data_IF_676693867781
#
_entry.id   IF_676693867781
#
_cell.length_a   1.000
_cell.length_b   1.000
_cell.length_c   1.000
_cell.angle_alpha   90.00
_cell.angle_beta   90.00
_cell.angle_gamma   90.00
#
_symmetry.space_group_name_H-M   'P 1'
#
loop_
_entity.id
_entity.type
_entity.pdbx_description
1 polymer ?
#
# COMPACT_ATOMS: atom_id res chain seq x y z
N UNK A 1 -21.57 0.02 23.30
CA UNK A 1 -20.56 -0.69 22.61
C UNK A 1 -21.50 -1.57 21.60
N UNK A 2 -21.62 -1.08 19.84
CA UNK A 2 -22.22 -1.34 19.28
C UNK A 2 -21.54 -2.76 19.02
N UNK A 3 -22.36 -4.02 18.36
CA UNK A 3 -22.11 -4.88 18.53
C UNK A 3 -21.14 -5.90 17.37
N UNK A 4 -19.58 -5.70 17.99
CA UNK A 4 -18.91 -6.71 16.82
C UNK A 4 -19.36 -7.48 16.04
N UNK A 5 -19.43 -7.40 14.58
CA UNK A 5 -19.86 -7.79 13.87
C UNK A 5 -18.63 -8.79 13.16
N UNK A 6 -18.39 -10.38 13.51
CA UNK A 6 -17.10 -11.21 12.79
C UNK A 6 -17.51 -11.79 11.83
N UNK A 7 -16.66 -11.59 10.67
CA UNK A 7 -17.13 -12.10 9.25
C UNK A 7 -16.68 -13.52 9.31
N UNK A 8 -17.08 -14.49 9.15
CA UNK A 8 -16.02 -16.01 9.35
C UNK A 8 -16.55 -16.43 7.01
N UNK A 9 -15.74 -16.31 6.82
CA UNK A 9 -15.71 -17.29 5.30
C UNK A 9 -15.83 -18.51 5.63
N UNK A 10 -16.80 -19.00 4.76
CA UNK A 10 -16.66 -21.05 4.26
C UNK A 10 -17.82 -21.57 5.75
N UNK A 11 -18.33 -20.98 6.43
CA UNK A 11 -18.76 -22.08 7.47
C UNK A 11 -20.43 -21.85 6.89
N UNK A 12 -20.86 -22.81 7.76
CA UNK A 12 -22.54 -22.34 7.37
C UNK A 12 -23.24 -21.04 8.15
N UNK A 13 -24.12 -20.23 7.86
CA UNK A 13 -24.49 -19.00 8.62
C UNK A 13 -24.79 -19.72 9.89
N UNK A 14 -24.33 -18.89 10.87
CA UNK A 14 -24.53 -18.43 12.39
C UNK A 14 -25.15 -17.34 12.70
N UNK A 15 -26.55 -17.25 13.58
CA UNK A 15 -26.82 -16.13 14.32
C UNK A 15 -25.82 -14.93 14.82
N UNK A 16 -25.44 -13.94 14.14
CA UNK A 16 -24.75 -13.20 14.73
C UNK A 16 -23.38 -12.81 13.84
N UNK A 17 -23.06 -13.99 12.98
CA UNK A 17 -22.44 -13.91 12.26
C UNK A 17 -22.38 -13.68 10.64
N UNK A 18 -21.51 -12.93 10.27
CA UNK A 18 -21.36 -12.10 8.60
C UNK A 18 -20.79 -12.62 7.78
N UNK A 19 -21.62 -14.22 7.11
CA UNK A 19 -21.09 -14.72 6.39
C UNK A 19 -20.79 -14.52 4.72
N UNK A 20 -21.64 -13.01 4.25
CA UNK A 20 -21.61 -12.92 2.85
C UNK A 20 -20.72 -11.51 3.07
N UNK A 21 -19.23 -11.21 2.63
CA UNK A 21 -18.40 -10.12 2.14
C UNK A 21 -19.77 -9.24 1.42
N UNK A 22 -20.21 -8.10 1.82
CA UNK A 22 -20.82 -6.75 1.23
C UNK A 22 -20.16 -6.85 0.20
N UNK A 23 -21.46 -7.09 -0.97
CA UNK A 23 -21.49 -6.59 -2.30
C UNK A 23 -20.88 -4.98 -2.16
N UNK A 24 -19.49 -5.10 -2.81
CA UNK A 24 -18.79 -3.84 -2.40
C UNK A 24 -17.87 -3.66 -1.44
N UNK A 25 -16.75 -3.90 -1.20
CA UNK A 25 -15.91 -3.13 -0.24
C UNK A 25 -16.11 -1.72 -0.41
N UNK A 26 -16.87 -1.12 0.55
CA UNK A 26 -17.35 -0.12 0.53
C UNK A 26 -15.57 1.19 0.69
N UNK A 27 -15.54 1.74 -0.41
CA UNK A 27 -14.68 2.79 -0.41
C UNK A 27 -14.64 3.94 0.38
N UNK A 28 -13.48 3.32 1.84
CA UNK A 28 -14.01 4.61 2.45
C UNK A 28 -12.67 4.83 2.40
N UNK A 29 -12.44 5.99 2.39
CA UNK A 29 -11.23 7.05 2.54
C UNK A 29 -11.51 6.56 4.29
N UNK A 30 -10.29 6.49 4.75
CA UNK A 30 -10.34 6.58 6.35
C UNK A 30 -10.41 8.01 6.67
N UNK A 31 -11.73 7.81 7.51
CA UNK A 31 -11.74 9.16 8.28
C UNK A 31 -10.75 9.57 9.44
N UNK A 32 -9.46 9.75 9.14
CA UNK A 32 -8.25 9.74 10.11
C UNK A 32 -8.60 11.05 11.24
N UNK A 33 -9.29 11.98 11.09
CA UNK A 33 -10.05 13.13 12.29
C UNK A 33 -11.20 11.69 12.83
N UNK A 34 -11.66 11.22 12.57
CA UNK A 34 -12.28 9.82 13.86
C UNK A 34 -11.50 9.27 14.33
N UNK A 35 -10.11 8.42 13.39
CA UNK A 35 -9.34 7.97 14.22
C UNK A 35 -8.41 8.22 15.29
N UNK A 36 -8.16 9.89 14.92
CA UNK A 36 -7.19 11.28 15.39
C UNK A 36 -8.17 11.05 16.72
N UNK A 37 -9.54 11.38 16.94
CA UNK A 37 -10.23 11.45 18.18
C UNK A 37 -10.07 9.73 19.20
N UNK A 38 -10.44 8.72 18.51
CA UNK A 38 -10.02 7.19 18.49
C UNK A 38 -8.90 7.31 19.80
N UNK A 39 -8.34 7.66 18.72
CA UNK A 39 -6.29 7.37 19.34
C UNK A 39 -5.63 8.52 19.48
N UNK A 40 -5.86 8.07 21.17
CA UNK A 40 -5.10 9.31 22.14
C UNK A 40 -3.83 9.26 22.32
N UNK A 41 -3.27 8.11 22.55
CA UNK A 41 -1.41 7.63 21.64
C UNK A 41 -1.11 8.12 20.43
N UNK A 42 -1.21 8.81 20.06
CA UNK A 42 -0.84 9.47 18.18
C UNK A 42 0.28 10.44 19.26
N UNK A 43 0.06 11.07 19.90
CA UNK A 43 1.52 12.15 20.65
C UNK A 43 2.53 11.07 20.87
N UNK A 44 2.17 10.27 21.89
CA UNK A 44 3.14 9.39 22.31
C UNK A 44 4.20 8.67 21.34
N UNK A 45 3.46 7.81 19.91
CA UNK A 45 4.37 7.55 19.29
C UNK A 45 4.88 8.66 18.20
N UNK A 46 4.67 9.96 18.55
CA UNK A 46 5.21 10.82 17.37
C UNK A 46 5.89 11.50 17.93
N UNK A 47 5.92 11.40 19.60
CA UNK A 47 7.22 11.78 20.37
C UNK A 47 8.32 10.21 20.61
N UNK A 48 8.18 8.97 20.24
CA UNK A 48 8.93 8.04 20.41
C UNK A 48 9.80 7.75 18.60
N UNK A 49 9.96 8.87 17.89
CA UNK A 49 10.72 8.71 16.76
C UNK A 49 10.45 7.84 15.31
N UNK A 50 11.00 7.26 14.52
CA UNK A 50 10.60 6.64 13.76
C UNK A 50 9.37 5.87 13.55
N UNK A 51 8.93 6.49 13.73
CA UNK A 51 7.37 5.83 13.44
C UNK A 51 6.43 5.95 12.04
N UNK A 52 5.60 5.13 11.66
CA UNK A 52 5.11 4.99 10.05
C UNK A 52 3.73 5.33 10.22
N UNK A 53 2.90 5.85 9.96
CA UNK A 53 1.82 5.97 9.95
C UNK A 53 0.65 5.04 8.19
N UNK A 54 0.32 4.42 9.10
CA UNK A 54 -0.51 3.19 7.09
C UNK A 54 -1.37 3.91 7.11
N UNK A 55 -1.09 4.49 5.32
CA UNK A 55 -1.90 5.51 4.19
C UNK A 55 -2.14 4.14 3.40
N UNK A 56 -3.62 3.84 2.90
CA UNK A 56 -3.99 3.22 1.55
C UNK A 56 -4.32 3.65 0.37
N UNK A 57 -3.49 3.38 -0.52
CA UNK A 57 -3.54 4.12 -2.04
C UNK A 57 -4.75 3.21 -2.93
N UNK A 58 -4.39 1.79 -2.37
CA UNK A 58 -5.22 0.98 -3.60
C UNK A 58 -5.42 -0.33 -2.55
N UNK A 59 -7.05 -0.98 -3.34
CA UNK A 59 -6.97 -2.55 -2.46
C UNK A 59 -7.05 -3.45 -3.52
N UNK A 60 -6.85 -4.31 -3.48
CA UNK A 60 -6.61 -5.57 -3.99
C UNK A 60 -5.42 -6.20 -4.92
N UNK A 61 -5.15 -7.01 -5.23
CA UNK A 61 -3.75 -7.83 -5.94
C UNK A 61 -4.82 -8.55 -7.30
N UNK A 62 -4.00 -7.79 -8.62
CA UNK A 62 -4.33 -8.98 -9.44
C UNK A 62 -3.04 -10.53 -9.69
N UNK A 63 -2.41 -10.78 -8.81
CA UNK A 63 -1.85 -11.91 -8.83
C UNK A 63 -2.42 -12.81 -8.83
N UNK A 64 -1.57 -14.23 -9.08
CA UNK A 64 -2.32 -15.29 -8.18
C UNK A 64 -1.01 -16.44 -7.45
N UNK A 65 0.06 -15.45 -6.91
CA UNK A 65 1.07 -16.04 -5.86
C UNK A 65 0.10 -17.43 -5.27
N UNK A 66 0.72 -18.72 -5.32
CA UNK A 66 0.10 -19.89 -5.04
C UNK A 66 0.29 -19.86 -3.37
N UNK A 67 0.70 -19.12 -2.69
CA UNK A 67 0.92 -18.81 -0.81
C UNK A 67 0.34 -18.07 -0.81
N UNK A 68 0.11 -16.81 -1.31
CA UNK A 68 -0.73 -15.43 -0.41
C UNK A 68 -2.37 -15.55 -0.46
N UNK A 69 -2.58 -15.54 0.48
CA UNK A 69 -4.37 -15.28 0.88
C UNK A 69 -4.65 -14.13 0.71
N UNK A 70 -3.77 -13.03 0.10
CA UNK A 70 -4.66 -11.70 0.15
C UNK A 70 -5.46 -11.22 -1.14
N UNK A 71 -5.11 -12.34 -2.00
CA UNK A 71 -6.16 -11.88 -3.27
C UNK A 71 -7.75 -12.79 -2.61
N UNK A 72 -7.93 -13.62 -1.81
CA UNK A 72 -9.02 -14.04 -0.88
C UNK A 72 -9.51 -12.81 -0.35
N UNK A 73 -8.98 -12.55 0.46
CA UNK A 73 -9.33 -11.53 1.62
C UNK A 73 -9.91 -10.22 0.80
N UNK A 74 -8.83 -9.41 0.27
CA UNK A 74 -9.18 -8.29 -0.55
C UNK A 74 -9.59 -8.38 -1.92
N UNK A 75 -9.84 -9.20 -2.48
CA UNK A 75 -9.97 -9.67 -4.04
C UNK A 75 -9.06 -9.44 -5.15
N UNK A 76 -8.97 -9.40 -6.79
CA UNK A 76 -8.03 -9.51 -7.49
C UNK A 76 -8.13 -8.37 -8.23
N UNK A 77 -9.69 -7.62 -7.97
CA UNK A 77 -9.67 -6.25 -8.73
C UNK A 77 -9.02 -5.20 -8.07
N UNK A 78 -8.16 -4.56 -8.58
CA UNK A 78 -7.26 -3.70 -7.77
C UNK A 78 -8.24 -2.11 -8.00
N UNK A 79 -8.64 -1.79 -6.79
CA UNK A 79 -9.45 -0.70 -6.66
C UNK A 79 -8.55 0.65 -6.33
N UNK A 80 -7.93 1.91 -7.08
CA UNK A 80 -7.22 2.77 -6.53
C UNK A 80 -8.16 4.05 -5.91
N UNK A 81 -7.80 4.32 -4.84
CA UNK A 81 -8.72 5.49 -4.29
C UNK A 81 -8.21 6.57 -5.07
N UNK A 82 -8.84 7.96 -4.89
CA UNK A 82 -8.29 8.99 -5.28
C UNK A 82 -7.56 9.56 -5.10
N UNK A 83 -7.00 10.04 -6.00
CA UNK A 83 -5.53 10.64 -5.27
C UNK A 83 -5.77 11.81 -4.16
N UNK A 84 -6.68 12.63 -4.30
CA UNK A 84 -7.32 13.95 -3.83
C UNK A 84 -7.75 13.10 -2.15
N UNK A 85 -8.27 12.48 -2.26
CA UNK A 85 -8.79 11.71 -0.93
C UNK A 85 -7.17 11.58 -0.18
N UNK A 86 -6.39 10.41 -0.42
CA UNK A 86 -5.10 9.97 -0.08
C UNK A 86 -4.34 11.23 0.62
N UNK A 87 -3.93 12.46 -0.25
CA UNK A 87 -3.16 13.12 -0.21
C UNK A 87 -3.97 14.21 0.90
N UNK A 88 -5.12 13.83 1.12
CA UNK A 88 -5.86 15.12 2.16
C UNK A 88 -5.74 14.74 3.25
N UNK A 89 -5.80 12.67 3.52
CA UNK A 89 -5.53 11.92 4.44
C UNK A 89 -4.26 12.83 5.18
N UNK A 90 -3.21 12.58 4.34
CA UNK A 90 -1.44 12.18 4.31
C UNK A 90 -1.52 13.85 4.84
N UNK A 91 -2.64 15.09 4.45
CA UNK A 91 -2.15 16.42 4.97
C UNK A 91 -2.90 16.64 6.19
N UNK A 92 -3.73 15.68 6.81
CA UNK A 92 -4.44 16.11 8.27
C UNK A 92 -3.13 14.64 9.24
N UNK A 93 -2.95 14.00 8.69
CA UNK A 93 -1.65 13.30 9.93
C UNK A 93 -0.53 14.46 9.48
N UNK A 94 0.00 14.59 8.32
CA UNK A 94 1.33 16.07 8.30
C UNK A 94 0.95 16.97 9.15
N UNK A 95 -0.14 17.26 9.12
CA UNK A 95 -0.52 18.70 10.31
C UNK A 95 -0.28 18.48 11.49
N UNK A 96 -0.92 17.30 12.25
CA UNK A 96 -0.64 16.73 13.36
C UNK A 96 0.70 16.33 13.41
N UNK A 97 1.84 16.37 12.97
CA UNK A 97 3.23 16.07 13.33
C UNK A 97 3.71 14.63 12.49
N UNK A 98 3.50 14.03 11.87
CA UNK A 98 3.64 12.88 11.37
C UNK A 98 4.41 13.16 9.97
N UNK A 99 5.28 13.05 9.74
CA UNK A 99 6.11 12.40 8.61
C UNK A 99 6.41 11.01 8.37
N UNK A 100 6.15 10.01 8.99
CA UNK A 100 6.63 8.37 8.18
C UNK A 100 5.09 7.84 7.86
N UNK A 101 5.54 7.73 6.75
CA UNK A 101 4.10 7.40 6.19
C UNK A 101 4.00 5.80 5.32
N UNK A 102 3.32 4.81 5.85
CA UNK A 102 3.34 3.51 5.12
C UNK A 102 1.96 3.13 3.87
N UNK A 103 2.83 3.24 2.68
CA UNK A 103 1.38 2.57 1.98
C UNK A 103 1.21 1.45 2.78
N UNK A 104 0.22 0.64 3.02
CA UNK A 104 -0.49 -0.25 3.09
C UNK A 104 -1.22 -1.19 2.33
N UNK A 105 -0.72 -0.57 0.42
CA UNK A 105 -1.12 -1.67 -0.25
C UNK A 105 -0.55 -2.99 -0.21
N UNK A 106 -1.12 -4.20 -0.64
CA UNK A 106 -0.48 -4.82 -1.28
C UNK A 106 0.58 -4.79 -2.08
N UNK A 107 0.77 -4.19 -3.05
CA UNK A 107 1.54 -3.30 -3.63
C UNK A 107 1.73 -2.25 -4.38
N UNK A 108 2.53 -1.28 -4.35
CA UNK A 108 2.34 0.17 -4.59
C UNK A 108 2.22 0.27 -5.76
N UNK A 109 2.72 -0.69 -6.57
CA UNK A 109 2.82 -0.57 -7.89
C UNK A 109 2.34 -2.18 -9.00
N UNK A 110 0.95 -3.04 -8.64
CA UNK A 110 0.70 -3.92 -8.70
C UNK A 110 1.22 -5.09 -9.97
N UNK A 111 0.84 -3.52 -11.09
CA UNK A 111 1.25 -3.93 -12.74
C UNK A 111 1.64 -2.70 -13.39
N UNK A 112 2.16 -3.00 -14.16
CA UNK A 112 2.58 -1.62 -15.15
C UNK A 112 1.81 -0.35 -15.84
N UNK A 113 0.32 -1.05 -15.94
CA UNK A 113 -0.66 0.38 -16.21
C UNK A 113 -0.99 0.55 -14.86
N UNK A 114 -0.41 0.31 -13.84
CA UNK A 114 -0.70 1.51 -12.43
C UNK A 114 0.41 2.61 -12.18
N UNK A 115 1.56 2.31 -13.39
CA UNK A 115 2.52 3.49 -13.13
C UNK A 115 2.19 4.97 -13.08
N UNK A 116 1.85 4.83 -13.90
CA UNK A 116 0.48 6.42 -14.07
C UNK A 116 0.19 7.15 -12.45
N UNK A 117 -0.92 5.86 -12.08
CA UNK A 117 -1.48 6.33 -11.05
C UNK A 117 -0.36 6.40 -10.09
N UNK A 118 0.71 5.36 -9.40
CA UNK A 118 1.77 6.32 -8.70
C UNK A 118 2.25 7.19 -9.03
N UNK A 119 2.81 7.90 -10.06
CA UNK A 119 2.99 8.79 -10.34
C UNK A 119 2.16 9.97 -10.48
N UNK A 120 0.82 9.52 -9.99
CA UNK A 120 0.42 11.06 -10.45
C UNK A 120 -0.12 10.95 -8.86
N UNK A 121 -0.35 10.02 -7.74
CA UNK A 121 -0.07 9.95 -6.60
C UNK A 121 1.33 10.89 -5.91
N UNK A 122 2.55 10.76 -6.13
CA UNK A 122 3.79 10.97 -6.25
C UNK A 122 3.71 12.64 -6.08
N UNK A 123 2.92 13.04 -7.48
CA UNK A 123 3.69 14.52 -7.59
C UNK A 123 2.11 15.30 -7.15
N UNK A 124 1.48 14.73 -7.01
CA UNK A 124 0.43 15.49 -5.97
C UNK A 124 0.60 15.28 -4.43
N UNK A 125 1.65 14.66 -4.04
CA UNK A 125 2.01 14.84 -2.46
C UNK A 125 3.08 15.79 -2.59
N UNK A 126 4.18 15.98 -3.79
CA UNK A 126 4.73 16.97 -3.87
C UNK A 126 4.53 18.46 -4.10
N UNK A 127 3.15 18.67 -5.12
CA UNK A 127 2.51 19.94 -5.19
C UNK A 127 1.35 19.96 -3.90
N UNK A 128 1.50 19.44 -3.13
CA UNK A 128 1.02 20.00 -1.09
C UNK A 128 1.87 19.87 -0.65
N UNK A 129 3.04 19.73 -0.89
CA UNK A 129 4.09 20.87 0.14
C UNK A 129 4.38 19.26 1.02
N UNK A 130 4.10 18.38 0.95
CA UNK A 130 4.27 17.40 1.94
C UNK A 130 6.43 16.73 1.65
N UNK A 131 7.16 17.86 1.96
CA UNK A 131 8.52 17.62 1.36
C UNK A 131 9.27 17.20 2.47
N UNK A 132 9.08 16.82 3.57
CA UNK A 132 9.84 16.75 4.69
C UNK A 132 9.50 15.39 5.36
N UNK A 133 8.13 14.44 4.46
CA UNK A 133 8.12 13.06 5.46
C UNK A 133 9.03 12.48 4.04
N UNK A 134 9.19 11.00 5.23
CA UNK A 134 9.47 9.86 4.79
C UNK A 134 8.62 8.67 4.27
N UNK A 135 8.73 7.84 3.51
CA UNK A 135 7.54 6.69 3.35
C UNK A 135 8.64 5.43 2.75
N UNK A 136 7.36 4.48 2.69
CA UNK A 136 7.34 2.96 2.87
C UNK A 136 6.44 2.23 2.18
N UNK A 137 7.07 1.27 0.91
CA UNK A 137 5.60 0.23 0.85
C UNK A 137 6.63 -0.43 0.69
N UNK A 138 5.18 -1.67 -0.01
CA UNK A 138 5.49 -3.11 -0.29
C UNK A 138 5.62 -2.74 -1.81
N UNK A 139 6.60 -3.36 -2.97
CA UNK A 139 6.70 -2.54 -4.49
C UNK A 139 7.10 -4.24 -4.71
N UNK A 140 6.75 -4.62 -6.31
CA UNK A 140 7.03 -5.36 -7.11
C UNK A 140 7.89 -4.28 -8.37
N UNK A 141 8.87 -4.93 -7.83
CA UNK A 141 10.48 -4.37 -8.91
C UNK A 141 10.19 -4.29 -10.25
N UNK A 142 9.77 -5.63 -10.45
CA UNK A 142 8.94 -5.58 -11.98
C UNK A 142 8.49 -4.48 -12.61
N UNK A 143 7.99 -3.80 -12.00
CA UNK A 143 6.81 -2.97 -12.24
C UNK A 143 7.32 -1.16 -12.18
N UNK A 144 8.42 -0.89 -12.66
CA UNK A 144 9.16 0.22 -12.53
C UNK A 144 9.61 0.50 -13.78
N UNK A 145 9.67 2.30 -13.80
CA UNK A 145 10.22 2.93 -14.92
C UNK A 145 11.42 4.20 -14.37
N UNK A 146 12.18 4.43 -15.12
CA UNK A 146 13.24 5.72 -14.49
C UNK A 146 12.48 6.62 -13.77
N UNK A 147 11.01 7.17 -14.63
CA UNK A 147 10.80 8.52 -14.10
C UNK A 147 10.22 8.24 -12.71
N UNK A 148 9.28 7.34 -12.44
CA UNK A 148 8.41 6.66 -11.24
C UNK A 148 9.85 6.62 -10.19
N UNK A 149 10.70 6.07 -10.15
CA UNK A 149 12.38 5.91 -9.96
C UNK A 149 12.33 7.11 -9.50
N UNK A 150 12.85 8.08 -10.20
CA UNK A 150 13.20 9.57 -9.30
C UNK A 150 12.06 10.29 -8.82
N UNK A 151 10.77 9.62 -9.06
CA UNK A 151 9.59 10.60 -8.43
C UNK A 151 9.44 10.19 -6.93
N UNK A 152 9.94 8.73 -6.62
CA UNK A 152 10.07 7.51 -5.66
C UNK A 152 10.56 8.26 -4.36
N UNK A 153 12.03 8.54 -5.15
CA UNK A 153 13.02 9.66 -4.10
C UNK A 153 13.08 11.02 -3.98
N UNK A 154 12.47 11.93 -5.02
CA UNK A 154 12.35 12.92 -4.67
C UNK A 154 10.97 13.33 -3.65
N UNK A 155 10.31 12.24 -3.65
CA UNK A 155 8.76 12.58 -2.48
C UNK A 155 9.44 11.73 -0.96
N UNK A 156 10.44 11.41 -0.92
CA UNK A 156 11.25 10.67 0.39
C UNK A 156 11.12 9.51 0.54
N UNK A 157 10.85 8.45 -0.27
CA UNK A 157 11.16 7.09 -0.24
C UNK A 157 12.01 6.68 0.92
N UNK A 158 12.12 6.67 1.58
CA UNK A 158 13.30 5.44 2.50
C UNK A 158 13.60 4.40 2.95
N UNK A 159 12.28 3.91 2.60
CA UNK A 159 12.44 2.65 2.47
C UNK A 159 11.44 1.63 1.81
N UNK A 160 11.32 0.30 1.20
CA UNK A 160 10.24 -0.41 0.20
C UNK A 160 11.04 -2.00 0.56
N UNK A 161 10.15 -3.07 0.54
CA UNK A 161 9.84 -3.89 0.51
C UNK A 161 9.76 -4.52 -0.76
N UNK A 162 10.47 -5.59 -1.23
CA UNK A 162 10.56 -6.55 -2.30
C UNK A 162 10.40 -7.89 -2.14
N UNK A 163 9.31 -8.70 -1.97
CA UNK A 163 8.94 -9.97 -1.64
C UNK A 163 10.11 -10.64 -3.32
N UNK A 164 11.05 -11.00 -2.75
CA UNK A 164 12.14 -12.07 -3.65
C UNK A 164 12.09 -13.19 -2.65
N UNK A 165 11.04 -14.24 -3.26
CA UNK A 165 10.43 -15.82 -2.68
C UNK A 165 12.20 -16.72 -2.84
N UNK A 166 12.41 -16.12 -4.02
CA UNK A 166 13.45 -17.51 -4.70
C UNK A 166 14.45 -16.78 -5.73
N UNK A 167 15.82 -17.27 -5.88
CA UNK A 167 16.35 -16.92 -6.66
C UNK A 167 16.74 -17.61 -8.13
N UNK A 168 15.67 -19.11 -7.93
CA UNK A 168 15.34 -19.55 -9.27
C UNK A 168 14.09 -19.20 -9.78
N UNK A 169 14.01 -18.60 -11.25
CA UNK A 169 13.24 -18.44 -12.34
C UNK A 169 12.08 -19.47 -12.32
N UNK A 170 12.28 -20.55 -12.35
CA UNK A 170 11.87 -21.97 -12.20
C UNK A 170 10.61 -22.14 -11.04
N UNK A 171 11.42 -21.69 -9.61
CA UNK A 171 10.07 -21.74 -8.62
C UNK A 171 9.48 -20.46 -8.68
N UNK A 172 9.91 -19.56 -9.10
CA UNK A 172 8.98 -18.16 -9.13
C UNK A 172 7.98 -18.50 -10.30
N UNK A 173 8.14 -19.38 -11.34
CA UNK A 173 7.34 -19.27 -11.98
C UNK A 173 6.33 -20.65 -11.67
N UNK A 174 6.74 -21.70 -10.84
CA UNK A 174 5.86 -22.76 -10.09
C UNK A 174 5.13 -21.75 -8.81
N UNK A 175 5.92 -20.84 -8.61
CA UNK A 175 5.12 -20.21 -7.51
C UNK A 175 3.79 -19.47 -7.84
N UNK A 176 3.91 -19.27 -9.17
CA UNK A 176 2.80 -18.34 -9.97
C UNK A 176 2.71 -16.60 -9.54
N UNK A 177 4.21 -16.24 -9.26
CA UNK A 177 4.73 -14.95 -8.92
C UNK A 177 4.66 -13.45 -10.40
N UNK A 178 4.68 -14.66 -11.38
CA UNK A 178 4.49 -13.71 -11.91
C UNK A 178 5.53 -12.67 -12.75
N UNK A 179 6.81 -12.85 -12.00
CA UNK A 179 7.53 -11.44 -12.90
C UNK A 179 8.73 -11.97 -13.19
N UNK A 180 9.59 -11.96 -13.80
CA UNK A 180 11.13 -11.76 -14.08
C UNK A 180 12.30 -11.84 -13.05
N UNK A 181 13.16 -12.43 -12.86
CA UNK A 181 14.20 -12.12 -12.05
C UNK A 181 15.29 -11.34 -12.80
N UNK A 182 15.61 -11.16 -13.64
CA UNK A 182 16.44 -10.33 -14.38
C UNK A 182 15.51 -8.90 -14.25
N UNK A 183 14.48 -8.68 -14.91
CA UNK A 183 13.88 -7.60 -14.72
C UNK A 183 13.34 -6.78 -13.52
N UNK A 184 13.57 -7.70 -12.44
CA UNK A 184 13.77 -7.24 -11.20
C UNK A 184 14.68 -6.62 -10.52
N UNK A 185 16.35 -7.39 -10.57
CA UNK A 185 17.38 -7.32 -10.96
C UNK A 185 17.91 -5.68 -11.33
N UNK A 186 17.53 -6.10 -12.26
CA UNK A 186 17.31 -4.40 -13.64
C UNK A 186 16.92 -3.14 -12.53
N UNK A 187 15.83 -3.37 -12.28
CA UNK A 187 15.05 -2.20 -11.70
C UNK A 187 15.25 -1.90 -10.25
N UNK A 188 16.13 -2.76 -9.52
CA UNK A 188 16.94 -2.52 -8.06
C UNK A 188 18.09 -1.65 -8.66
N UNK A 189 18.70 -2.29 -9.63
CA UNK A 189 19.87 -1.02 -9.75
C UNK A 189 19.22 0.35 -10.32
N UNK A 190 18.04 0.53 -11.14
CA UNK A 190 17.92 1.71 -11.51
C UNK A 190 16.89 2.46 -10.06
N UNK A 191 16.56 1.92 -9.15
CA UNK A 191 15.88 2.89 -8.03
C UNK A 191 17.63 3.15 -6.56
N UNK A 192 18.73 1.90 -6.74
CA UNK A 192 19.85 2.07 -6.41
C UNK A 192 20.46 3.59 -7.00
N UNK A 193 20.12 3.80 -8.37
CA UNK A 193 21.06 5.09 -9.23
C UNK A 193 20.48 6.23 -9.21
N UNK A 194 19.24 6.00 -8.88
CA UNK A 194 18.33 7.17 -7.98
C UNK A 194 18.36 7.66 -7.00
N UNK A 195 19.03 7.40 -6.05
CA UNK A 195 19.24 7.76 -4.73
C UNK A 195 19.12 6.53 -4.21
#
# INVERSE_FOLDING_TARGET
>A
LAGERCYVVGEEPRPGLIHEQPAGLVKTACDYTYIASIWPQLDWYLDAGDFYVGVQTKRGCPHNCCYCVYTVVEGKQVRVNPVAEVVAEMRQLYDRGVRGFWFTDAQFIPARRYIEDAKNLLRAIQAEGLSDIHWAAYIRADNLDAELAELMVATGMSYFEIGITSGSQELVRKMRMGYNLRTVLENCRLLVRAG
#
